data_IF_231309931329
#
_entry.id   IF_231309931329
#
_cell.length_a   1.000
_cell.length_b   1.000
_cell.length_c   1.000
_cell.angle_alpha   90.00
_cell.angle_beta   90.00
_cell.angle_gamma   90.00
#
_symmetry.space_group_name_H-M   'P 1'
#
loop_
_entity.id
_entity.type
_entity.pdbx_description
1 polymer ?
#
# COMPACT_ATOMS: atom_id res chain seq x y z
N UNK A 1 -36.48 4.38 5.63
CA UNK A 1 -35.67 3.17 5.67
C UNK A 1 -35.91 1.75 5.50
N UNK A 2 -36.85 1.44 6.44
CA UNK A 2 -37.69 0.18 6.22
C UNK A 2 -37.63 -0.18 4.80
N UNK A 3 -38.20 0.59 3.98
CA UNK A 3 -38.86 0.27 2.86
C UNK A 3 -37.50 0.19 1.57
N UNK A 4 -36.62 0.61 2.04
CA UNK A 4 -35.18 0.53 1.47
C UNK A 4 -34.23 -0.44 1.39
N UNK A 5 -34.23 -0.73 3.07
CA UNK A 5 -33.94 -1.83 3.54
C UNK A 5 -34.53 -3.38 3.15
N UNK A 6 -35.21 -3.62 3.35
CA UNK A 6 -36.41 -4.60 2.62
C UNK A 6 -36.36 -4.82 1.35
N UNK A 7 -36.06 -3.60 0.39
CA UNK A 7 -35.50 -3.64 -1.13
C UNK A 7 -34.82 -4.25 -1.28
N UNK A 8 -33.48 -3.74 -0.72
CA UNK A 8 -32.01 -4.22 -0.41
C UNK A 8 -32.28 -5.68 -0.03
N UNK A 9 -32.93 -6.42 1.02
CA UNK A 9 -32.62 -7.86 1.45
C UNK A 9 -33.46 -8.57 0.39
N UNK A 10 -34.49 -7.98 -0.68
CA UNK A 10 -35.36 -8.72 -1.35
C UNK A 10 -34.75 -8.98 -2.85
N UNK A 11 -33.33 -7.62 -3.04
CA UNK A 11 -32.92 -8.17 -4.18
C UNK A 11 -31.64 -8.76 -4.04
N UNK A 12 -31.35 -9.15 -3.28
CA UNK A 12 -29.62 -9.96 -2.98
C UNK A 12 -30.68 -11.24 -3.23
N UNK A 13 -31.67 -11.45 -2.22
CA UNK A 13 -32.25 -12.97 -2.37
C UNK A 13 -32.66 -13.10 -3.94
N UNK A 14 -33.11 -12.47 -4.59
CA UNK A 14 -33.61 -12.54 -5.77
C UNK A 14 -32.02 -12.95 -6.64
N UNK A 15 -31.02 -12.24 -6.49
CA UNK A 15 -30.03 -12.44 -7.26
C UNK A 15 -29.52 -14.10 -6.81
N UNK A 16 -29.50 -14.90 -5.37
CA UNK A 16 -29.44 -16.48 -5.51
C UNK A 16 -30.41 -17.06 -5.80
N UNK A 17 -32.19 -16.47 -6.42
CA UNK A 17 -33.07 -17.33 -6.99
C UNK A 17 -32.71 -17.22 -8.45
N UNK A 18 -32.39 -16.17 -9.21
CA UNK A 18 -31.38 -16.10 -10.61
C UNK A 18 -30.39 -17.28 -10.65
N UNK A 19 -29.58 -17.15 -9.72
CA UNK A 19 -28.16 -18.12 -10.03
C UNK A 19 -28.30 -19.33 -10.08
N UNK A 20 -29.34 -19.81 -9.16
CA UNK A 20 -29.83 -21.01 -8.55
C UNK A 20 -31.22 -21.50 -9.58
N UNK A 21 -31.97 -20.82 -10.48
CA UNK A 21 -32.59 -21.35 -11.55
C UNK A 21 -32.07 -21.99 -12.73
N UNK A 22 -32.76 -23.88 -12.35
CA UNK A 22 -32.19 -24.77 -13.74
C UNK A 22 -32.63 -24.44 -15.15
N UNK A 23 -34.51 -23.70 -15.07
CA UNK A 23 -34.70 -23.75 -15.97
C UNK A 23 -34.08 -22.45 -17.37
N UNK A 24 -33.30 -21.85 -16.77
CA UNK A 24 -32.57 -21.08 -17.83
C UNK A 24 -31.23 -21.15 -17.36
N UNK A 25 -30.77 -20.71 -18.99
CA UNK A 25 -28.93 -21.17 -19.48
C UNK A 25 -28.51 -20.50 -18.18
N UNK A 26 -26.93 -21.15 -18.26
CA UNK A 26 -26.33 -20.30 -17.29
C UNK A 26 -25.82 -18.57 -17.15
N UNK A 27 -25.61 -18.29 -18.85
CA UNK A 27 -25.59 -16.74 -19.09
C UNK A 27 -26.30 -15.79 -18.89
N UNK A 28 -27.94 -16.58 -18.86
CA UNK A 28 -28.90 -15.85 -18.81
C UNK A 28 -29.14 -15.86 -17.19
N UNK A 29 -28.65 -16.32 -16.39
CA UNK A 29 -28.67 -16.48 -15.13
C UNK A 29 -27.83 -15.27 -14.34
N UNK A 30 -26.56 -15.73 -15.17
CA UNK A 30 -25.39 -14.50 -14.70
C UNK A 30 -25.85 -12.92 -15.12
N UNK A 31 -26.24 -13.12 -16.42
CA UNK A 31 -26.91 -11.45 -16.97
C UNK A 31 -27.72 -10.96 -16.39
N UNK A 32 -28.57 -11.65 -15.32
CA UNK A 32 -29.59 -10.81 -14.33
C UNK A 32 -29.42 -10.98 -13.06
N UNK A 33 -28.63 -12.13 -12.45
CA UNK A 33 -27.89 -11.54 -11.43
C UNK A 33 -26.78 -10.40 -11.37
N UNK A 34 -25.89 -10.38 -12.15
CA UNK A 34 -25.40 -8.29 -12.57
C UNK A 34 -26.15 -7.69 -12.92
N UNK A 35 -27.39 -7.41 -13.46
CA UNK A 35 -28.35 -6.29 -13.10
C UNK A 35 -28.74 -5.64 -12.22
N UNK A 36 -29.06 -6.93 -11.36
CA UNK A 36 -29.35 -6.16 -10.01
C UNK A 36 -28.09 -6.30 -9.25
N UNK A 37 -27.19 -7.01 -9.31
CA UNK A 37 -25.90 -6.23 -8.71
C UNK A 37 -25.37 -4.70 -9.02
N UNK A 38 -25.45 -4.46 -10.30
CA UNK A 38 -25.76 -3.16 -11.20
C UNK A 38 -26.44 -1.87 -10.75
N UNK A 39 -28.01 -2.48 -9.98
CA UNK A 39 -28.79 -1.26 -9.39
C UNK A 39 -28.57 -1.08 -8.19
N UNK A 40 -27.88 -2.05 -7.14
CA UNK A 40 -27.72 -1.95 -5.98
C UNK A 40 -26.12 -0.72 -5.75
N UNK A 41 -25.59 -1.55 -6.42
CA UNK A 41 -24.05 -0.66 -6.43
C UNK A 41 -24.32 0.26 -7.15
N UNK A 42 -25.27 1.13 -7.78
CA UNK A 42 -25.73 2.26 -8.99
C UNK A 42 -25.95 3.17 -7.64
N UNK A 43 -27.43 2.64 -6.69
CA UNK A 43 -27.97 3.21 -5.24
C UNK A 43 -26.52 3.72 -4.58
N UNK A 44 -25.46 2.87 -4.64
CA UNK A 44 -24.22 2.92 -3.58
C UNK A 44 -23.25 4.34 -4.37
N UNK A 45 -23.09 4.61 -5.56
CA UNK A 45 -22.57 5.72 -6.43
C UNK A 45 -23.48 6.65 -6.39
N UNK A 46 -24.69 6.53 -5.90
CA UNK A 46 -25.48 7.58 -6.32
C UNK A 46 -24.82 9.12 -4.73
N UNK A 47 -24.86 10.41 -5.52
CA UNK A 47 -24.11 11.13 -4.70
C UNK A 47 -24.95 11.69 -3.48
N UNK A 48 -24.67 12.08 -2.67
CA UNK A 48 -25.16 12.43 -1.02
C UNK A 48 -24.40 12.86 -0.69
N UNK A 49 -24.48 14.67 -0.77
CA UNK A 49 -24.37 16.17 -0.03
C UNK A 49 -24.12 15.79 1.34
N UNK A 50 -24.87 15.02 2.21
CA UNK A 50 -24.40 14.97 3.83
C UNK A 50 -23.24 14.15 3.81
N UNK A 51 -22.50 13.36 3.17
CA UNK A 51 -21.61 12.55 3.33
C UNK A 51 -20.10 13.36 3.79
N UNK A 52 -20.20 14.87 2.73
CA UNK A 52 -19.34 15.64 3.20
C UNK A 52 -18.93 16.20 4.51
N UNK A 53 -20.08 16.63 5.15
CA UNK A 53 -20.51 16.85 6.56
C UNK A 53 -20.37 15.85 7.77
N UNK A 54 -20.38 14.38 7.11
CA UNK A 54 -20.17 13.03 7.94
C UNK A 54 -19.34 13.90 9.35
N UNK A 55 -18.32 13.99 9.35
CA UNK A 55 -17.03 14.59 10.31
C UNK A 55 -18.08 15.40 11.58
N UNK A 56 -18.85 15.93 10.79
CA UNK A 56 -19.17 17.44 12.04
C UNK A 56 -20.70 16.64 12.15
N UNK A 57 -21.40 15.92 11.19
CA UNK A 57 -22.92 15.41 11.57
C UNK A 57 -22.99 14.34 12.86
N UNK A 58 -21.76 13.59 12.86
CA UNK A 58 -21.24 12.65 14.05
C UNK A 58 -20.77 13.48 15.36
N UNK A 59 -21.14 14.91 15.63
CA UNK A 59 -20.35 15.12 16.83
C UNK A 59 -22.15 15.02 17.31
N UNK A 60 -21.66 15.25 19.18
CA UNK A 60 -22.98 15.47 19.58
C UNK A 60 -23.97 16.61 19.78
N UNK A 61 -23.27 17.43 19.27
CA UNK A 61 -24.06 19.04 19.22
C UNK A 61 -23.33 19.77 17.82
N UNK A 62 -24.41 20.61 17.37
CA UNK A 62 -23.92 21.29 16.11
C UNK A 62 -22.90 22.39 16.27
N UNK A 63 -22.27 22.51 15.50
CA UNK A 63 -20.77 23.48 15.67
C UNK A 63 -21.41 24.80 15.36
N UNK A 64 -21.10 25.56 16.21
CA UNK A 64 -21.28 27.38 15.57
C UNK A 64 -21.38 27.81 14.26
N UNK A 65 -22.47 28.18 13.83
CA UNK A 65 -22.58 28.61 12.24
C UNK A 65 -23.14 27.29 11.86
N UNK A 66 -23.75 26.25 12.32
CA UNK A 66 -24.43 25.14 11.41
C UNK A 66 -24.78 25.81 10.28
N UNK A 67 -25.18 25.31 9.26
CA UNK A 67 -26.24 25.56 7.66
C UNK A 67 -27.00 24.79 7.96
N UNK A 68 -28.30 24.49 8.04
CA UNK A 68 -29.33 23.97 8.40
C UNK A 68 -30.02 23.20 9.33
N UNK A 69 -31.07 22.19 9.50
CA UNK A 69 -31.61 21.67 10.90
C UNK A 69 -30.10 20.04 11.03
N UNK A 70 -29.48 20.24 11.81
CA UNK A 70 -28.36 19.85 12.71
C UNK A 70 -29.11 18.36 12.66
N UNK A 71 -29.92 18.27 13.60
CA UNK A 71 -30.79 16.77 14.18
C UNK A 71 -31.02 16.08 12.90
N UNK A 72 -32.34 17.15 11.88
CA UNK A 72 -32.37 16.25 11.06
C UNK A 72 -31.47 15.50 9.81
N UNK A 73 -30.38 16.69 9.98
CA UNK A 73 -29.49 16.03 8.96
C UNK A 73 -28.51 14.73 9.62
N UNK A 74 -28.47 14.86 10.23
CA UNK A 74 -28.02 13.67 11.41
C UNK A 74 -29.05 12.58 11.61
N UNK A 75 -30.09 12.37 11.42
CA UNK A 75 -30.70 11.33 11.25
C UNK A 75 -30.70 10.90 9.79
N UNK A 76 -30.72 11.92 8.74
CA UNK A 76 -30.82 11.19 7.57
C UNK A 76 -29.57 10.60 7.01
N UNK A 77 -28.63 10.98 7.75
CA UNK A 77 -27.00 10.56 7.04
C UNK A 77 -27.03 9.23 7.85
N UNK A 78 -27.83 9.31 9.26
CA UNK A 78 -27.72 7.87 10.13
C UNK A 78 -28.64 6.78 9.24
N UNK A 79 -29.37 6.70 8.83
CA UNK A 79 -30.54 6.04 7.89
C UNK A 79 -29.47 5.94 6.91
N UNK A 80 -29.21 7.09 5.92
CA UNK A 80 -28.37 6.35 4.30
C UNK A 80 -27.20 5.55 4.82
N UNK A 81 -26.27 5.70 5.73
CA UNK A 81 -25.26 4.34 6.37
C UNK A 81 -25.79 3.47 6.81
N UNK A 82 -26.79 3.31 7.19
CA UNK A 82 -27.53 1.93 7.43
C UNK A 82 -27.74 1.16 6.08
N UNK A 83 -28.63 1.91 5.17
CA UNK A 83 -28.77 1.39 3.79
C UNK A 83 -27.80 0.31 3.22
N UNK A 84 -27.13 2.05 2.97
CA UNK A 84 -25.40 1.68 2.10
C UNK A 84 -25.12 0.66 2.90
N UNK A 85 -24.59 0.69 3.71
CA UNK A 85 -23.58 -0.72 4.58
C UNK A 85 -24.53 -1.95 4.78
N UNK A 86 -25.91 -2.18 5.02
CA UNK A 86 -26.49 -3.52 5.07
C UNK A 86 -26.53 -4.09 3.08
N UNK A 87 -26.54 -3.65 1.84
CA UNK A 87 -26.24 -3.65 0.63
C UNK A 87 -24.93 -4.22 0.80
N UNK A 88 -23.74 -3.46 1.01
CA UNK A 88 -22.42 -4.16 1.56
C UNK A 88 -22.11 -5.54 2.50
N UNK A 89 -22.58 -5.53 3.48
CA UNK A 89 -23.15 -6.93 4.35
C UNK A 89 -23.92 -7.47 3.51
N UNK A 90 -24.54 -7.87 2.85
CA UNK A 90 -25.07 -8.68 1.91
C UNK A 90 -24.51 -9.32 0.92
N UNK A 91 -23.90 -8.59 -0.22
CA UNK A 91 -22.82 -9.09 -0.34
C UNK A 91 -22.21 -9.88 0.08
N UNK A 92 -21.16 -9.00 1.22
CA UNK A 92 -20.10 -10.02 2.10
C UNK A 92 -20.53 -11.57 2.81
N UNK A 93 -22.09 -11.35 2.87
CA UNK A 93 -22.24 -12.49 3.41
C UNK A 93 -22.38 -14.00 2.21
N UNK A 94 -22.93 -13.32 1.19
CA UNK A 94 -22.92 -14.19 -0.11
C UNK A 94 -21.52 -14.68 -0.59
N UNK A 95 -20.51 -13.30 -0.56
CA UNK A 95 -18.93 -14.18 -0.99
C UNK A 95 -18.36 -14.89 -0.09
N UNK A 96 -18.60 -14.76 1.20
CA UNK A 96 -18.19 -15.40 2.11
C UNK A 96 -18.68 -17.53 1.40
N UNK A 97 -17.98 -17.86 1.57
CA UNK A 97 -18.63 -19.37 1.21
C UNK A 97 -18.52 -19.64 2.83
N UNK A 98 -19.73 -20.51 2.68
CA UNK A 98 -19.89 -21.43 3.82
C UNK A 98 -18.86 -22.61 4.26
N UNK A 99 -17.68 -21.85 5.23
CA UNK A 99 -16.81 -22.97 5.78
C UNK A 99 -17.67 -24.16 5.68
N UNK A 100 -17.85 -25.11 4.93
CA UNK A 100 -17.94 -26.78 5.14
C UNK A 100 -16.81 -26.63 6.52
N UNK A 101 -16.97 -27.11 7.87
CA UNK A 101 -16.05 -27.99 8.46
C UNK A 101 -14.70 -28.35 8.00
N UNK A 102 -13.70 -27.68 8.61
CA UNK A 102 -12.24 -28.15 7.83
C UNK A 102 -12.20 -29.56 8.51
N UNK A 103 -12.14 -30.31 7.76
CA UNK A 103 -11.61 -31.89 7.52
C UNK A 103 -10.14 -31.79 8.40
N UNK A 104 -10.28 -32.38 9.31
CA UNK A 104 -8.58 -31.70 10.27
C UNK A 104 -7.40 -32.44 9.56
N UNK A 105 -6.92 -31.33 9.35
CA UNK A 105 -5.70 -31.37 8.35
C UNK A 105 -4.72 -31.21 9.37
N UNK A 106 -3.34 -31.77 9.29
CA UNK A 106 -2.49 -31.89 10.47
C UNK A 106 -1.33 -30.58 10.11
N UNK A 107 -1.38 -29.63 10.78
CA UNK A 107 -0.30 -29.30 11.64
C UNK A 107 0.72 -27.96 10.32
N UNK A 108 0.27 -27.48 9.35
CA UNK A 108 1.09 -26.82 9.20
C UNK A 108 0.39 -24.83 8.90
N UNK A 109 1.02 -24.32 9.40
CA UNK A 109 0.68 -22.36 9.66
C UNK A 109 0.30 -21.84 8.30
N UNK A 110 -0.43 -22.42 7.22
CA UNK A 110 -0.61 -21.63 6.09
C UNK A 110 -2.56 -21.24 6.54
N UNK A 111 -2.59 -19.86 6.24
CA UNK A 111 -3.48 -19.05 6.43
C UNK A 111 -4.30 -19.47 5.35
N UNK A 112 -4.85 -20.20 5.63
CA UNK A 112 -5.89 -20.64 4.47
C UNK A 112 -6.93 -19.45 4.04
N UNK A 113 -6.95 -18.72 2.84
CA UNK A 113 -7.96 -17.88 2.73
C UNK A 113 -9.58 -18.21 2.10
N UNK A 114 -10.50 -18.49 3.27
CA UNK A 114 -11.56 -19.12 2.78
C UNK A 114 -11.78 -19.26 1.31
N UNK A 115 -12.45 -20.19 0.70
CA UNK A 115 -12.59 -20.20 -0.62
C UNK A 115 -13.89 -19.29 -1.13
N UNK A 116 -14.46 -18.58 -1.88
CA UNK A 116 -15.37 -17.98 -2.44
C UNK A 116 -16.89 -18.42 -2.68
N UNK A 117 -17.83 -18.21 -2.05
CA UNK A 117 -18.50 -19.14 -2.93
C UNK A 117 -18.77 -19.73 -4.85
N UNK A 118 -18.65 -20.30 -4.68
CA UNK A 118 -18.50 -20.67 -6.81
C UNK A 118 -20.07 -20.01 -7.25
N UNK A 119 -20.99 -20.08 -6.95
CA UNK A 119 -22.00 -19.09 -7.01
C UNK A 119 -21.92 -17.63 -7.55
N UNK A 120 -21.56 -17.04 -6.87
CA UNK A 120 -21.24 -15.62 -6.48
C UNK A 120 -19.96 -15.13 -7.60
N UNK A 121 -18.99 -16.11 -7.99
CA UNK A 121 -17.40 -16.45 -8.25
C UNK A 121 -17.51 -15.31 -9.64
N UNK A 122 -17.90 -14.62 -10.59
CA UNK A 122 -17.09 -13.70 -11.90
C UNK A 122 -17.88 -12.87 -11.94
N UNK A 123 -18.95 -12.47 -10.27
CA UNK A 123 -19.38 -10.86 -10.53
C UNK A 123 -18.93 -9.99 -10.27
N UNK A 124 -19.35 -8.89 -10.69
CA UNK A 124 -18.59 -7.66 -10.63
C UNK A 124 -19.34 -6.78 -9.46
N UNK A 125 -17.92 -6.02 -8.89
CA UNK A 125 -18.53 -4.97 -7.88
C UNK A 125 -18.56 -3.43 -8.28
N UNK A 126 -19.10 -2.71 -9.09
CA UNK A 126 -18.92 -1.56 -9.58
C UNK A 126 -19.11 -0.44 -7.96
N UNK A 127 -18.18 0.20 -7.55
CA UNK A 127 -18.72 1.50 -6.84
C UNK A 127 -17.70 2.41 -7.32
N UNK A 128 -17.42 2.40 -8.12
CA UNK A 128 -16.42 3.74 -9.14
C UNK A 128 -17.15 4.89 -8.73
N UNK A 129 -16.48 5.77 -8.31
CA UNK A 129 -16.57 7.00 -7.94
C UNK A 129 -18.11 6.87 -6.84
N UNK A 130 -17.89 6.52 -5.50
CA UNK A 130 -19.00 6.47 -4.80
C UNK A 130 -18.46 7.35 -4.08
N UNK A 131 -19.22 7.63 -3.16
CA UNK A 131 -19.20 8.30 -1.91
C UNK A 131 -19.42 7.33 -0.73
N UNK A 132 -18.34 6.90 0.11
CA UNK A 132 -18.31 5.57 1.22
C UNK A 132 -18.05 6.98 2.47
N UNK A 133 -18.99 7.05 3.39
CA UNK A 133 -19.53 7.59 4.59
C UNK A 133 -19.53 6.76 5.79
N UNK A 134 -19.44 5.38 5.69
CA UNK A 134 -19.96 4.34 6.68
C UNK A 134 -18.69 2.94 6.79
N UNK A 135 -18.82 2.50 7.52
CA UNK A 135 -17.71 1.59 8.33
C UNK A 135 -17.67 0.21 7.46
N UNK A 136 -16.31 0.16 6.93
CA UNK A 136 -16.71 -1.49 5.87
C UNK A 136 -15.60 -2.65 6.33
N UNK A 137 -16.16 -3.23 7.72
CA UNK A 137 -15.00 -4.17 8.13
C UNK A 137 -15.18 -4.88 8.19
N UNK A 138 -14.07 -5.83 7.99
CA UNK A 138 -14.45 -7.77 8.07
C UNK A 138 -15.49 -7.86 6.96
N UNK A 139 -14.87 -7.50 5.76
CA UNK A 139 -15.81 -7.82 4.45
C UNK A 139 -14.75 -8.61 3.58
N UNK A 140 -15.75 -9.47 2.39
CA UNK A 140 -15.19 -9.91 1.55
C UNK A 140 -15.74 -9.34 0.07
N UNK A 141 -14.37 -8.93 -0.53
CA UNK A 141 -14.70 -8.20 -1.77
C UNK A 141 -14.58 -9.09 -3.03
N UNK A 142 -15.08 -9.04 -4.34
CA UNK A 142 -14.56 -9.57 -4.81
C UNK A 142 -14.61 -9.17 -6.80
N UNK A 143 -13.82 -8.79 -7.80
CA UNK A 143 -13.43 -8.28 -8.80
C UNK A 143 -14.58 -7.01 -8.64
N UNK A 144 -13.59 -5.87 -7.24
CA UNK A 144 -14.55 -4.87 -6.70
C UNK A 144 -13.80 -3.55 -7.44
N UNK A 145 -14.17 -2.72 -7.67
CA UNK A 145 -13.94 -1.58 -8.50
C UNK A 145 -14.31 -0.40 -7.92
N UNK A 146 -13.52 0.32 -7.05
CA UNK A 146 -13.67 1.69 -6.26
C UNK A 146 -12.92 2.71 -6.71
N UNK A 147 -12.34 2.46 -8.37
CA UNK A 147 -11.86 3.66 -8.41
C UNK A 147 -12.92 5.18 -8.96
N UNK A 148 -11.95 6.33 -8.51
CA UNK A 148 -12.33 7.69 -8.09
C UNK A 148 -13.58 7.47 -6.45
N UNK A 149 -13.34 6.63 -5.96
CA UNK A 149 -14.31 6.52 -4.96
C UNK A 149 -13.80 7.78 -3.93
N UNK A 150 -14.77 8.02 -3.07
CA UNK A 150 -14.18 8.94 -2.00
C UNK A 150 -15.17 8.67 -0.63
N UNK A 151 -13.74 8.08 0.22
CA UNK A 151 -13.94 7.80 1.70
C UNK A 151 -14.12 8.57 2.72
N UNK A 152 -15.21 9.28 3.14
CA UNK A 152 -15.73 10.36 4.05
C UNK A 152 -15.97 9.58 5.21
N UNK A 153 -14.14 9.59 5.97
CA UNK A 153 -13.82 8.99 7.11
C UNK A 153 -13.12 7.99 7.23
N UNK A 154 -12.47 7.56 8.71
CA UNK A 154 -12.02 6.49 8.48
C UNK A 154 -12.15 4.92 7.87
N UNK A 155 -11.65 5.11 6.86
CA UNK A 155 -11.54 3.28 5.73
C UNK A 155 -11.09 2.40 6.55
N UNK A 156 -12.18 1.19 7.37
CA UNK A 156 -11.27 0.48 8.08
C UNK A 156 -11.70 -1.45 7.13
N UNK A 157 -10.24 -1.11 6.25
CA UNK A 157 -10.33 -2.99 5.61
C UNK A 157 -9.58 -3.82 6.47
N UNK A 158 -9.33 -4.10 7.49
CA UNK A 158 -8.01 -4.58 8.17
C UNK A 158 -9.12 -5.84 8.64
N UNK A 159 -8.10 -7.05 8.07
CA UNK A 159 -8.26 -8.36 7.88
C UNK A 159 -9.05 -8.33 6.75
N UNK A 160 -9.10 -7.73 5.93
CA UNK A 160 -10.35 -8.01 4.30
C UNK A 160 -9.86 -8.81 3.33
N UNK A 161 -10.61 -9.55 2.89
CA UNK A 161 -10.10 -10.49 1.63
C UNK A 161 -10.97 -9.53 0.53
N UNK A 162 -9.95 -9.16 -0.63
CA UNK A 162 -10.69 -9.29 -1.97
C UNK A 162 -9.94 -10.19 -2.92
N UNK A 163 -10.98 -10.97 -3.46
CA UNK A 163 -10.61 -11.43 -4.42
C UNK A 163 -11.01 -11.44 -5.50
N UNK A 164 -10.14 -11.71 -7.34
CA UNK A 164 -10.81 -10.85 -8.45
C UNK A 164 -9.75 -9.65 -8.13
N UNK A 165 -9.65 -9.39 -9.20
CA UNK A 165 -9.09 -7.67 -9.78
C UNK A 165 -9.84 -6.97 -8.43
N UNK A 166 -9.00 -5.46 -7.59
CA UNK A 166 -9.86 -5.01 -7.43
C UNK A 166 -8.79 -3.49 -7.53
N UNK A 167 -9.83 -2.91 -7.58
CA UNK A 167 -9.11 -1.46 -7.64
C UNK A 167 -9.47 -0.15 -7.10
N UNK A 168 -9.06 0.52 -6.72
CA UNK A 168 -8.91 2.02 -5.83
C UNK A 168 -7.94 3.28 -6.51
N UNK A 169 -7.91 2.92 -7.92
CA UNK A 169 -7.49 3.68 -8.53
C UNK A 169 -7.90 5.55 -8.35
N UNK A 170 -7.28 6.48 -7.90
CA UNK A 170 -7.66 7.86 -8.22
C UNK A 170 -8.55 7.75 -6.67
N UNK A 171 -8.72 6.72 -5.79
CA UNK A 171 -9.69 6.52 -4.55
C UNK A 171 -9.10 8.13 -3.71
N UNK A 172 -10.18 8.23 -3.05
CA UNK A 172 -9.78 9.96 -2.36
C UNK A 172 -10.02 9.19 -0.35
N UNK A 173 -8.97 9.31 -0.18
CA UNK A 173 -9.10 8.86 1.17
C UNK A 173 -8.96 9.98 2.50
N UNK A 174 -10.25 10.38 2.78
CA UNK A 174 -10.02 12.10 3.57
C UNK A 174 -9.73 11.34 4.68
N UNK A 175 -9.47 10.67 5.37
CA UNK A 175 -8.85 10.22 6.90
C UNK A 175 -7.85 9.01 6.64
N UNK A 176 -7.97 8.53 7.70
CA UNK A 176 -7.25 7.39 8.28
C UNK A 176 -7.79 6.16 7.36
N UNK A 177 -7.20 5.06 6.56
CA UNK A 177 -7.12 4.09 5.68
C UNK A 177 -6.88 2.67 6.64
N UNK A 178 -6.83 1.63 6.77
CA UNK A 178 -6.54 0.90 7.49
C UNK A 178 -6.37 -0.58 6.41
N UNK A 179 -5.70 -1.07 6.17
CA UNK A 179 -5.54 -2.37 5.09
C UNK A 179 -4.45 -3.20 6.18
N UNK A 180 -4.59 -2.92 7.26
CA UNK A 180 -4.03 -3.99 8.07
C UNK A 180 -4.27 -5.51 7.80
N UNK A 181 -3.47 -6.23 7.96
CA UNK A 181 -3.14 -7.67 7.66
C UNK A 181 -4.27 -8.00 6.45
N UNK A 182 -4.44 -7.09 5.40
CA UNK A 182 -5.59 -7.30 4.75
C UNK A 182 -4.91 -8.39 2.96
N UNK A 183 -5.54 -9.18 2.59
CA UNK A 183 -5.22 -10.23 2.18
C UNK A 183 -6.07 -9.59 0.37
N UNK A 184 -4.71 -9.33 -0.69
CA UNK A 184 -5.44 -9.58 -2.20
C UNK A 184 -4.77 -10.64 -2.76
N UNK A 185 -5.68 -11.55 -3.11
CA UNK A 185 -5.24 -12.54 -4.08
C UNK A 185 -5.25 -12.78 -5.46
N UNK A 186 -5.79 -11.35 -5.85
CA UNK A 186 -5.32 -10.97 -7.00
C UNK A 186 -5.02 -9.68 -7.56
N UNK A 187 -4.52 -8.74 -8.39
CA UNK A 187 -4.18 -8.01 -8.75
C UNK A 187 -4.80 -6.98 -8.16
N UNK A 188 -4.19 -5.71 -7.36
CA UNK A 188 -4.69 -4.74 -7.05
C UNK A 188 -4.36 -3.30 -7.18
N UNK A 189 -4.86 -2.09 -7.68
CA UNK A 189 -4.11 -0.64 -7.96
C UNK A 189 -4.78 0.16 -7.15
N UNK A 190 -3.64 0.80 -6.83
CA UNK A 190 -4.30 2.22 -5.79
C UNK A 190 -3.37 3.16 -7.09
N UNK A 191 -3.02 3.24 -7.75
CA UNK A 191 -2.95 4.55 -8.79
C UNK A 191 -2.93 5.44 -8.82
N UNK A 192 -2.41 6.39 -8.92
CA UNK A 192 -3.08 7.98 -8.36
C UNK A 192 -3.93 8.31 -7.04
N UNK A 193 -4.33 7.14 -6.27
CA UNK A 193 -5.12 7.55 -5.10
C UNK A 193 -4.20 8.54 -4.18
N UNK A 194 -5.06 8.97 -3.18
CA UNK A 194 -4.52 10.27 -1.93
C UNK A 194 -5.55 9.78 -1.28
N UNK A 195 -4.06 9.56 -0.31
CA UNK A 195 -4.57 8.86 1.42
C UNK A 195 -3.92 10.57 2.44
N UNK A 196 -4.94 11.09 2.69
CA UNK A 196 -5.21 12.76 3.40
C UNK A 196 -4.71 12.23 4.69
N UNK A 197 -5.09 10.85 5.45
CA UNK A 197 -4.67 10.55 6.95
C UNK A 197 -3.54 9.51 6.94
N UNK A 198 -3.24 8.75 7.76
CA UNK A 198 -2.60 7.54 8.21
C UNK A 198 -2.89 6.52 6.91
N UNK A 199 -2.00 6.23 6.19
CA UNK A 199 -2.19 5.09 5.71
C UNK A 199 -1.67 3.55 6.16
N UNK A 200 -2.45 2.65 6.86
CA UNK A 200 -1.83 1.11 7.28
C UNK A 200 -2.41 0.23 6.40
N UNK A 201 -1.21 -0.50 6.04
CA UNK A 201 -0.77 -1.51 5.18
C UNK A 201 0.17 -2.55 6.10
N UNK A 202 0.25 -2.85 7.26
CA UNK A 202 1.30 -3.51 7.72
C UNK A 202 0.37 -4.77 8.20
N UNK A 203 1.66 -5.93 7.76
CA UNK A 203 0.91 -7.16 7.70
C UNK A 203 0.40 -7.41 6.18
N UNK A 204 -0.13 -6.73 5.30
CA UNK A 204 -1.29 -6.88 4.32
C UNK A 204 -0.17 -7.88 3.27
N UNK A 205 -1.08 -8.45 2.88
CA UNK A 205 -0.44 -10.03 1.96
C UNK A 205 -0.66 -9.16 0.52
N UNK A 206 -0.10 -9.38 -0.69
CA UNK A 206 -0.54 -9.30 -2.06
C UNK A 206 0.05 -10.04 -2.68
N UNK A 207 -0.68 -11.03 -2.88
CA UNK A 207 -0.46 -12.69 -3.69
C UNK A 207 -0.19 -12.32 -5.51
N UNK A 208 -0.25 -11.28 -5.71
CA UNK A 208 -0.63 -10.87 -7.54
C UNK A 208 -0.02 -9.23 -7.56
N UNK A 209 0.09 -8.78 -8.23
CA UNK A 209 1.01 -7.37 -8.46
C UNK A 209 0.24 -6.47 -8.08
N UNK A 210 0.78 -5.29 -7.18
CA UNK A 210 -0.09 -4.69 -6.40
C UNK A 210 0.96 -3.19 -7.10
N UNK A 211 -0.11 -1.88 -7.87
CA UNK A 211 0.38 -1.14 -8.10
C UNK A 211 0.01 -0.09 -7.51
N UNK A 212 0.99 1.39 -6.57
CA UNK A 212 0.87 1.95 -5.75
C UNK A 212 1.83 3.63 -6.55
N UNK A 213 1.77 3.11 -8.12
CA UNK A 213 2.45 4.04 -8.73
C UNK A 213 1.30 5.48 -8.63
N UNK A 214 2.63 6.68 -9.07
CA UNK A 214 1.89 8.22 -8.51
C UNK A 214 0.80 8.33 -7.46
N UNK A 215 0.45 7.51 -6.27
CA UNK A 215 0.18 7.51 -5.00
C UNK A 215 0.78 8.75 -4.10
N UNK A 216 -0.19 9.78 -3.50
CA UNK A 216 0.38 10.47 -2.60
C UNK A 216 0.09 10.26 -1.31
N UNK A 217 0.71 9.66 -0.07
CA UNK A 217 0.24 9.77 0.72
C UNK A 217 0.94 11.11 1.68
N UNK A 218 0.22 11.78 2.27
CA UNK A 218 0.13 12.93 2.80
C UNK A 218 0.12 12.77 4.46
N UNK A 219 -0.50 11.79 5.18
CA UNK A 219 -0.82 11.13 6.51
C UNK A 219 0.59 10.21 6.24
N UNK A 220 1.27 9.61 7.23
CA UNK A 220 2.08 8.36 7.77
C UNK A 220 1.45 7.21 6.98
N UNK A 221 2.61 6.74 6.24
CA UNK A 221 2.36 5.11 5.47
C UNK A 221 2.90 4.27 6.55
N UNK A 222 2.21 3.26 6.59
CA UNK A 222 3.15 2.18 7.22
C UNK A 222 2.74 0.86 6.36
N UNK A 223 3.79 -0.05 5.78
CA UNK A 223 3.71 -1.38 5.16
C UNK A 223 5.00 -1.90 5.72
N UNK A 224 5.00 -1.95 6.85
CA UNK A 224 5.86 -2.89 7.77
C UNK A 224 5.81 -4.56 7.56
N UNK A 225 6.26 -5.23 7.59
CA UNK A 225 5.96 -6.86 7.44
C UNK A 225 4.95 -6.89 6.51
N UNK A 226 4.50 -5.84 5.93
CA UNK A 226 3.53 -6.05 4.28
C UNK A 226 4.68 -7.12 3.55
N UNK A 227 3.51 -8.37 2.45
CA UNK A 227 4.10 -9.05 1.86
C UNK A 227 4.09 -9.12 0.38
N UNK A 228 4.77 -9.03 -0.70
CA UNK A 228 4.28 -8.89 -2.18
C UNK A 228 4.63 -10.30 -2.80
N UNK A 229 3.66 -10.99 -3.43
CA UNK A 229 3.96 -12.43 -3.70
C UNK A 229 4.63 -12.44 -5.53
N UNK A 230 4.40 -11.17 -5.61
CA UNK A 230 4.93 -10.47 -6.96
C UNK A 230 4.75 -9.48 -7.25
N UNK A 231 5.39 -8.07 -8.30
CA UNK A 231 5.42 -7.10 -8.22
C UNK A 231 4.65 -6.08 -7.67
N UNK A 232 5.65 -5.23 -7.28
CA UNK A 232 5.20 -4.14 -6.25
C UNK A 232 5.45 -2.39 -7.04
N UNK A 233 4.97 -1.38 -7.19
CA UNK A 233 5.33 -1.26 -8.25
C UNK A 233 4.88 0.77 -6.94
N UNK A 234 5.88 1.26 -6.74
CA UNK A 234 5.58 2.52 -6.36
C UNK A 234 6.23 3.85 -6.63
N UNK A 235 6.33 3.68 -8.35
CA UNK A 235 6.97 4.87 -8.58
C UNK A 235 6.33 5.95 -9.47
N UNK A 236 7.00 6.95 -9.02
CA UNK A 236 6.47 8.42 -8.76
C UNK A 236 5.28 8.83 -7.79
N UNK A 237 5.47 8.03 -6.55
CA UNK A 237 5.14 8.09 -5.55
C UNK A 237 5.39 9.29 -4.74
N UNK A 238 4.92 9.73 -3.85
CA UNK A 238 5.05 10.88 -3.28
C UNK A 238 4.63 10.35 -1.18
N UNK A 239 5.49 10.22 -0.93
CA UNK A 239 5.55 9.92 0.97
C UNK A 239 5.50 11.48 1.37
N UNK A 240 4.44 12.68 2.18
CA UNK A 240 4.76 13.82 2.82
C UNK A 240 5.42 13.42 4.09
N UNK A 241 4.95 12.52 4.68
CA UNK A 241 5.20 12.38 6.10
C UNK A 241 6.32 10.82 6.05
N UNK A 242 6.18 10.25 7.19
CA UNK A 242 7.00 9.20 7.43
C UNK A 242 6.46 7.50 6.87
N UNK A 243 7.30 7.17 6.59
CA UNK A 243 7.11 5.91 5.24
C UNK A 243 7.97 4.75 6.02
N UNK A 244 6.98 3.52 6.57
CA UNK A 244 7.66 2.40 7.33
C UNK A 244 7.60 1.08 6.24
N UNK A 245 9.02 1.17 5.87
CA UNK A 245 8.79 -0.53 4.99
C UNK A 245 9.92 -1.60 6.12
N UNK A 246 9.68 -1.36 7.04
CA UNK A 246 10.99 -1.89 7.71
C UNK A 246 9.87 -3.95 7.43
N UNK A 247 10.97 -4.62 7.39
CA UNK A 247 10.70 -5.80 7.30
C UNK A 247 9.89 -6.06 6.10
N UNK A 248 9.31 -5.60 4.85
CA UNK A 248 9.08 -5.91 3.90
C UNK A 248 9.66 -6.94 2.98
N UNK A 249 8.36 -7.66 2.36
CA UNK A 249 9.29 -8.62 2.17
C UNK A 249 8.49 -9.09 0.20
N UNK A 250 9.23 -8.43 -0.45
CA UNK A 250 8.90 -8.50 -2.08
C UNK A 250 9.62 -9.95 -2.87
N UNK A 251 8.69 -10.61 -3.16
CA UNK A 251 9.16 -12.05 -4.48
C UNK A 251 9.65 -11.37 -5.47
N UNK A 252 8.49 -10.54 -6.41
CA UNK A 252 8.48 -9.96 -7.54
C UNK A 252 9.99 -8.52 -7.37
N UNK A 253 9.90 -7.82 -9.03
CA UNK A 253 10.24 -6.61 -8.50
C UNK A 253 9.54 -5.65 -8.35
N UNK A 254 10.44 -4.94 -7.08
CA UNK A 254 10.09 -3.85 -6.37
C UNK A 254 10.48 -2.67 -6.86
N UNK A 255 9.47 -1.53 -7.35
CA UNK A 255 9.88 -0.08 -7.80
C UNK A 255 9.74 0.79 -7.38
N UNK A 256 10.57 1.88 -6.84
CA UNK A 256 10.76 2.73 -5.99
C UNK A 256 11.17 4.21 -6.75
N UNK A 257 11.14 3.82 -8.43
CA UNK A 257 11.83 4.67 -9.07
C UNK A 257 11.03 6.27 -9.35
N UNK A 258 11.91 6.95 -9.06
CA UNK A 258 11.44 8.66 -8.58
C UNK A 258 10.66 9.01 -8.03
N UNK A 259 10.51 8.21 -6.85
CA UNK A 259 10.15 8.51 -5.65
C UNK A 259 10.40 9.30 -5.04
N UNK A 260 9.25 10.41 -4.14
CA UNK A 260 9.52 11.55 -3.19
C UNK A 260 9.38 11.33 -1.71
N UNK A 261 10.41 11.30 -0.91
CA UNK A 261 10.11 10.63 0.39
C UNK A 261 10.16 12.23 1.48
N UNK A 262 9.68 12.91 1.95
CA UNK A 262 9.40 14.29 2.41
C UNK A 262 10.00 14.20 3.72
N UNK A 263 9.05 12.51 4.23
CA UNK A 263 9.62 12.35 5.42
C UNK A 263 10.46 11.16 5.80
N UNK A 264 10.81 10.86 6.94
CA UNK A 264 11.49 9.19 7.21
C UNK A 264 10.99 8.04 6.42
N UNK A 265 11.99 7.47 5.52
CA UNK A 265 11.90 5.99 5.05
C UNK A 265 12.66 5.20 5.67
N UNK A 266 11.98 4.21 6.24
CA UNK A 266 12.19 2.91 7.09
C UNK A 266 12.09 1.68 5.93
N UNK A 267 13.53 1.34 5.41
CA UNK A 267 13.67 -0.24 4.84
C UNK A 267 14.68 -1.15 5.70
N UNK A 268 14.66 -1.01 7.07
CA UNK A 268 15.41 -1.84 8.11
C UNK A 268 14.59 -2.90 7.72
N UNK A 269 15.61 -4.51 7.73
CA UNK A 269 15.63 -5.75 7.86
C UNK A 269 14.29 -6.10 6.85
N UNK A 270 14.28 -5.20 5.36
CA UNK A 270 13.79 -5.63 4.31
C UNK A 270 14.59 -6.56 3.50
N UNK A 271 13.44 -7.60 2.72
CA UNK A 271 13.98 -8.50 1.86
C UNK A 271 13.32 -8.19 0.27
N UNK A 272 14.53 -8.04 -0.36
CA UNK A 272 13.97 -7.84 -1.72
C UNK A 272 14.68 -8.95 -2.63
N UNK A 273 13.65 -10.26 -3.19
CA UNK A 273 13.94 -11.41 -3.44
C UNK A 273 14.82 -11.24 -5.03
N UNK A 274 14.09 -10.23 -5.60
CA UNK A 274 14.12 -10.31 -7.45
C UNK A 274 14.76 -8.30 -7.09
N UNK A 275 14.93 -7.61 -8.30
CA UNK A 275 15.30 -6.67 -8.71
C UNK A 275 14.39 -5.35 -7.57
N UNK A 276 15.28 -4.30 -7.37
CA UNK A 276 14.81 -3.31 -6.25
C UNK A 276 15.17 -1.87 -7.11
N UNK A 277 14.33 -1.49 -7.82
CA UNK A 277 14.44 0.04 -8.58
C UNK A 277 14.39 1.42 -7.51
N UNK A 278 15.16 2.09 -7.33
CA UNK A 278 15.03 3.60 -6.32
C UNK A 278 15.97 4.72 -7.30
N UNK A 279 15.96 4.01 -8.51
CA UNK A 279 16.73 4.81 -9.27
C UNK A 279 15.81 6.31 -9.33
N UNK A 280 16.91 7.39 -9.46
CA UNK A 280 16.04 8.96 -9.33
C UNK A 280 15.39 9.21 -8.43
N UNK A 281 15.09 8.94 -7.00
CA UNK A 281 14.58 8.64 -5.90
C UNK A 281 14.82 9.86 -4.98
N UNK A 282 14.34 10.97 -4.45
CA UNK A 282 14.85 11.74 -3.83
C UNK A 282 14.39 11.66 -2.29
N UNK A 283 15.11 12.02 -1.34
CA UNK A 283 14.77 11.30 0.36
C UNK A 283 15.07 12.84 1.26
N UNK A 284 14.30 13.69 1.10
CA UNK A 284 13.97 14.73 1.87
C UNK A 284 14.88 14.33 3.35
N UNK A 285 14.38 13.67 3.79
CA UNK A 285 14.58 13.00 5.26
C UNK A 285 15.82 11.92 5.43
N UNK A 286 16.05 11.31 6.72
CA UNK A 286 16.66 9.97 6.49
C UNK A 286 16.62 8.71 5.62
N UNK A 287 17.36 8.02 4.98
CA UNK A 287 16.54 6.70 4.40
C UNK A 287 17.41 5.90 5.09
N UNK A 288 16.36 4.98 5.53
CA UNK A 288 17.63 3.98 6.57
C UNK A 288 17.01 2.03 5.81
N UNK A 289 17.58 1.93 5.67
CA UNK A 289 18.27 0.36 5.14
C UNK A 289 18.67 -0.62 5.67
N UNK A 290 19.34 -0.25 6.59
CA UNK A 290 19.91 -1.09 7.57
C UNK A 290 19.74 -2.17 7.52
N UNK A 291 20.72 -3.52 7.10
CA UNK A 291 20.04 -4.73 7.63
C UNK A 291 19.40 -5.35 6.59
N UNK A 292 19.12 -4.91 5.20
CA UNK A 292 18.48 -5.26 4.14
C UNK A 292 19.08 -6.19 3.71
N UNK A 293 18.02 -7.19 2.31
CA UNK A 293 19.05 -7.93 2.01
C UNK A 293 18.47 -8.07 0.48
N UNK A 294 19.14 -7.29 -0.70
CA UNK A 294 19.05 -7.83 -2.10
C UNK A 294 19.19 -8.18 -2.55
N UNK A 295 18.53 -9.06 -2.97
CA UNK A 295 18.40 -10.69 -3.43
C UNK A 295 18.77 -10.45 -5.06
N UNK A 296 18.24 -9.69 -6.19
CA UNK A 296 18.43 -9.07 -7.20
C UNK A 296 19.47 -7.95 -7.39
N UNK A 297 19.13 -7.54 -8.86
CA UNK A 297 19.95 -6.01 -8.40
C UNK A 297 19.32 -4.81 -8.28
N UNK A 298 19.84 -4.36 -7.43
CA UNK A 298 19.71 -3.10 -6.45
C UNK A 298 20.28 -1.68 -7.38
N UNK A 299 19.04 -0.75 -8.23
CA UNK A 299 19.33 0.40 -8.75
C UNK A 299 19.16 1.60 -7.93
N UNK A 300 20.02 2.23 -7.64
CA UNK A 300 20.47 3.29 -6.73
C UNK A 300 20.55 4.55 -7.38
N UNK A 301 21.06 4.60 -9.16
CA UNK A 301 21.62 5.33 -9.66
C UNK A 301 21.06 6.76 -9.57
N UNK A 302 21.10 7.45 -9.50
CA UNK A 302 20.86 8.97 -9.49
C UNK A 302 19.93 9.30 -8.12
N UNK A 303 19.90 8.68 -7.34
CA UNK A 303 19.74 8.86 -5.98
C UNK A 303 19.95 10.05 -5.40
N UNK A 304 18.81 11.26 -4.95
CA UNK A 304 19.22 12.17 -3.62
C UNK A 304 19.32 12.24 -2.80
N UNK A 305 19.70 11.59 -1.47
CA UNK A 305 19.64 11.66 -0.33
C UNK A 305 20.04 13.40 0.45
N UNK A 306 19.06 14.44 0.82
CA UNK A 306 19.47 15.22 1.33
C UNK A 306 20.03 15.18 3.16
N UNK A 307 19.58 14.48 3.38
CA UNK A 307 20.10 14.04 5.16
C UNK A 307 20.58 12.54 5.12
N UNK A 308 20.67 11.22 6.46
CA UNK A 308 21.66 10.41 6.16
C UNK A 308 21.22 9.29 5.98
N UNK A 309 21.93 8.67 4.78
CA UNK A 309 21.53 7.20 4.24
C UNK A 309 22.38 6.01 4.80
N UNK A 310 21.73 4.87 5.51
CA UNK A 310 22.00 4.29 6.30
C UNK A 310 22.14 2.95 5.46
N UNK A 311 22.97 2.23 4.90
CA UNK A 311 23.33 0.48 4.32
C UNK A 311 23.62 -0.15 5.19
N UNK A 312 23.78 0.33 6.65
CA UNK A 312 24.80 -0.56 7.65
C UNK A 312 24.62 -2.01 7.74
N UNK A 313 25.21 -2.83 7.58
CA UNK A 313 25.00 -4.04 7.36
C UNK A 313 23.89 -4.90 6.29
N UNK A 314 23.90 -3.95 5.26
CA UNK A 314 22.89 -4.40 3.86
C UNK A 314 23.78 -5.69 3.34
N UNK A 315 22.87 -6.47 2.84
CA UNK A 315 23.68 -7.41 1.69
C UNK A 315 23.14 -7.01 0.80
N UNK A 316 23.92 -6.86 -0.72
CA UNK A 316 23.94 -7.02 -1.75
C UNK A 316 24.63 -8.03 -2.28
N UNK A 317 22.97 -9.14 -2.96
CA UNK A 317 23.85 -10.41 -3.15
C UNK A 317 24.01 -10.60 -4.69
N UNK A 318 23.40 -9.39 -5.41
CA UNK A 318 23.86 -8.88 -7.08
C UNK A 318 24.45 -7.86 -7.20
N UNK A 319 24.06 -7.25 -8.31
CA UNK A 319 25.21 -6.27 -8.52
C UNK A 319 23.89 -4.67 -8.01
N UNK A 320 25.01 -3.89 -7.61
CA UNK A 320 24.40 -2.86 -6.99
C UNK A 320 24.89 -1.11 -7.42
N UNK A 321 23.74 -0.69 -8.19
CA UNK A 321 24.24 0.31 -8.96
C UNK A 321 23.97 2.13 -8.62
N UNK A 322 25.16 2.73 -7.55
CA UNK A 322 24.89 3.86 -6.96
C UNK A 322 25.42 5.00 -8.10
N UNK A 323 25.47 4.56 -9.16
CA UNK A 323 26.23 5.80 -10.21
C UNK A 323 25.45 7.16 -10.49
N UNK A 324 26.27 7.74 -10.34
CA UNK A 324 25.53 9.74 -10.34
C UNK A 324 24.85 9.86 -8.68
N UNK A 325 24.72 8.84 -8.04
CA UNK A 325 24.04 9.29 -6.34
C UNK A 325 24.66 10.33 -6.14
N UNK A 326 23.54 11.60 -5.35
CA UNK A 326 24.17 12.53 -4.53
C UNK A 326 23.48 12.19 -3.20
N UNK A 327 24.74 12.17 -2.22
CA UNK A 327 24.30 11.69 -0.74
C UNK A 327 24.95 13.30 -0.12
N UNK A 328 24.33 13.56 1.01
CA UNK A 328 24.49 14.41 1.41
C UNK A 328 24.13 14.48 3.44
N UNK A 329 25.71 14.32 4.05
CA UNK A 329 25.53 14.47 5.07
C UNK A 329 26.60 13.25 5.56
N UNK A 330 25.78 12.28 5.96
CA UNK A 330 25.86 11.00 6.74
C UNK A 330 25.51 9.68 5.71
N UNK A 331 26.37 9.26 5.75
CA UNK A 331 26.40 7.85 4.46
C UNK A 331 27.14 6.82 5.40
N UNK A 332 26.28 5.81 5.75
CA UNK A 332 26.55 4.45 6.20
C UNK A 332 26.66 3.43 5.46
N UNK A 333 27.91 2.44 5.30
CA UNK A 333 27.80 1.83 4.18
C UNK A 333 28.79 0.64 5.65
N UNK A 334 28.73 0.88 6.54
CA UNK A 334 29.24 0.26 7.72
C UNK A 334 29.12 -1.25 7.42
N UNK A 335 29.86 -2.54 7.52
CA UNK A 335 29.55 -3.57 7.39
C UNK A 335 28.74 -4.43 6.42
N UNK A 336 28.45 -3.22 4.89
CA UNK A 336 27.67 -3.56 4.01
C UNK A 336 28.34 -4.90 3.16
N UNK A 337 27.90 -5.59 2.32
CA UNK A 337 28.24 -6.67 1.64
C UNK A 337 27.70 -6.91 0.17
N UNK A 338 28.67 -6.77 -0.41
CA UNK A 338 28.88 -6.53 -1.99
C UNK A 338 29.13 -8.10 -2.72
N UNK A 339 28.06 -9.06 -2.67
CA UNK A 339 28.74 -10.03 -3.51
C UNK A 339 28.88 -10.32 -4.68
N UNK A 340 28.28 -8.94 -5.52
CA UNK A 340 27.97 -8.25 -7.60
C UNK A 340 28.68 -7.72 -7.03
N UNK A 341 29.07 -6.71 -8.66
CA UNK A 341 29.58 -5.74 -8.73
C UNK A 341 28.77 -4.25 -7.98
N UNK A 342 29.72 -3.56 -7.70
CA UNK A 342 29.00 -2.47 -7.04
C UNK A 342 29.81 -0.92 -7.94
N UNK A 343 28.72 -0.45 -8.42
CA UNK A 343 28.95 0.63 -8.90
C UNK A 343 28.53 2.19 -8.41
N UNK A 344 29.63 3.08 -8.22
CA UNK A 344 29.61 4.43 -7.24
C UNK A 344 30.07 5.39 -8.12
N UNK A 345 30.30 4.50 -9.67
CA UNK A 345 30.62 5.84 -10.60
C UNK A 345 30.01 6.90 -10.37
N UNK A 346 30.74 8.34 -10.52
CA UNK A 346 30.19 9.93 -10.43
C UNK A 346 29.42 9.88 -9.32
N UNK A 347 29.11 9.09 -8.08
CA UNK A 347 28.47 9.59 -6.84
C UNK A 347 29.15 10.84 -6.11
N UNK A 348 28.27 11.38 -5.57
CA UNK A 348 28.98 12.51 -4.73
C UNK A 348 28.26 12.17 -3.17
N UNK A 349 29.78 12.35 -2.59
CA UNK A 349 29.44 12.66 -0.97
C UNK A 349 29.99 13.46 -0.37
N UNK A 350 28.79 14.41 -0.09
CA UNK A 350 28.80 15.77 0.03
C UNK A 350 28.85 16.33 1.66
N UNK A 351 29.74 16.76 2.05
CA UNK A 351 29.92 17.13 3.57
C UNK A 351 28.96 18.44 3.30
N UNK A 352 28.32 19.49 4.28
CA UNK A 352 27.50 20.29 4.30
C UNK A 352 28.33 21.00 5.25
N UNK A 353 28.42 22.48 5.24
CA UNK A 353 28.83 23.44 6.39
C UNK A 353 28.52 22.78 7.52
N UNK A 354 29.34 22.51 8.66
CA UNK A 354 28.72 22.46 10.31
C UNK A 354 27.73 23.60 10.29
N UNK A 355 26.39 23.45 11.32
CA UNK A 355 25.87 24.35 11.79
C UNK A 355 26.10 24.08 13.74
N UNK A 356 26.43 25.37 14.41
CA UNK A 356 26.60 25.33 15.59
C UNK A 356 26.28 23.66 16.46
N UNK A 357 24.89 23.25 16.02
CA UNK A 357 24.20 22.51 16.92
C UNK A 357 24.24 20.58 15.94
N UNK A 358 25.21 20.54 15.21
CA UNK A 358 25.48 19.29 14.30
C UNK A 358 26.18 18.43 14.74
N UNK A 359 27.14 18.75 16.30
CA UNK A 359 28.30 17.96 16.59
C UNK A 359 28.55 16.57 16.63
N UNK A 360 27.35 16.10 17.04
CA UNK A 360 27.31 14.48 16.91
C UNK A 360 27.50 13.62 16.24
N UNK A 361 27.29 14.00 14.89
CA UNK A 361 27.98 13.04 13.72
C UNK A 361 28.75 13.61 13.21
N UNK A 362 29.86 12.90 12.71
CA UNK A 362 30.72 12.41 12.07
C UNK A 362 30.34 12.88 10.58
N UNK A 363 30.59 13.87 10.05
CA UNK A 363 30.28 14.07 8.24
C UNK A 363 31.04 13.19 7.53
N UNK A 364 30.56 12.29 6.95
CA UNK A 364 31.65 10.94 6.67
C UNK A 364 30.52 10.00 6.09
N UNK A 365 31.53 9.52 4.86
CA UNK A 365 31.15 8.22 3.77
C UNK A 365 31.31 7.01 4.21
N UNK A 366 31.10 6.24 5.44
CA UNK A 366 31.37 5.36 6.10
C UNK A 366 31.77 3.95 5.51
N UNK A 367 32.89 3.26 4.84
CA UNK A 367 32.30 1.64 4.63
C UNK A 367 33.24 0.90 5.38
N UNK A 368 33.39 1.33 6.62
CA UNK A 368 34.45 0.71 7.36
C UNK A 368 33.65 -1.33 7.60
N UNK A 369 34.60 -2.26 7.41
CA UNK A 369 34.20 -3.35 7.96
C UNK A 369 33.27 -3.65 6.35
N UNK A 370 33.00 -2.53 5.44
CA UNK A 370 32.27 -3.23 3.85
C UNK A 370 33.69 -4.49 3.28
N UNK A 371 33.12 -5.15 2.98
CA UNK A 371 33.18 -6.46 1.99
C UNK A 371 32.36 -6.39 0.16
N UNK A 372 33.24 -6.18 -0.37
CA UNK A 372 33.63 -5.77 -2.16
C UNK A 372 34.18 -7.53 -2.23
N UNK A 373 33.29 -8.22 -2.79
CA UNK A 373 33.51 -9.95 -3.69
C UNK A 373 34.18 -9.42 -4.88
N UNK A 374 33.14 -8.86 -5.79
CA UNK A 374 33.57 -8.37 -7.34
C UNK A 374 34.11 -7.35 -7.29
N UNK A 375 33.88 -6.48 -8.77
CA UNK A 375 34.38 -5.52 -9.32
C UNK A 375 33.43 -4.10 -8.01
N UNK A 376 34.24 -2.96 -7.97
CA UNK A 376 34.13 -1.67 -7.35
C UNK A 376 34.41 -0.56 -7.94
N UNK A 377 33.62 -0.64 -8.48
CA UNK A 377 33.87 1.07 -9.48
C UNK A 377 33.37 2.62 -8.43
N UNK A 378 34.48 3.43 -8.13
CA UNK A 378 34.45 4.50 -7.87
C UNK A 378 34.85 5.88 -8.69
N UNK A 379 35.04 5.22 -9.87
CA UNK A 379 35.48 5.94 -10.76
C UNK A 379 34.52 7.61 -11.07
N UNK A 380 35.40 9.08 -10.91
CA UNK A 380 34.93 9.80 -10.83
C UNK A 380 34.29 10.52 -10.00
N UNK A 381 33.83 9.43 -8.80
CA UNK A 381 33.23 9.71 -7.47
C UNK A 381 33.96 11.14 -6.82
N UNK A 382 32.89 11.75 -6.01
CA UNK A 382 33.41 12.89 -5.46
C UNK A 382 33.66 13.20 -3.90
N UNK A 383 34.54 12.81 -3.16
CA UNK A 383 34.39 12.55 -1.96
C UNK A 383 34.35 14.23 -1.02
N UNK A 384 33.47 14.97 -0.61
CA UNK A 384 34.22 16.11 0.39
C UNK A 384 34.14 16.15 1.99
N UNK A 385 33.45 15.00 2.16
CA UNK A 385 33.54 14.62 3.29
C UNK A 385 34.80 13.59 3.73
N UNK A 386 34.96 13.21 5.27
CA UNK A 386 35.54 12.59 5.01
C UNK A 386 35.61 11.24 4.68
N UNK A 387 36.32 10.32 4.37
CA UNK A 387 35.38 8.55 3.59
C UNK A 387 36.38 7.52 5.28
N UNK A 388 35.70 6.71 5.22
CA UNK A 388 36.05 5.37 6.15
C UNK A 388 36.30 4.13 5.29
N UNK A 389 37.38 3.72 5.25
CA UNK A 389 37.64 2.27 4.38
C UNK A 389 38.46 1.30 5.38
N UNK A 390 38.15 1.36 7.04
CA UNK A 390 38.94 0.58 7.96
C UNK A 390 38.63 -0.92 7.82
N UNK A 391 39.53 -1.39 7.91
CA UNK A 391 38.73 -2.85 7.33
C UNK A 391 38.04 -2.99 6.47
N UNK A 392 37.86 -3.02 5.38
CA UNK A 392 37.27 -2.48 3.84
C UNK A 392 37.92 -4.03 3.68
N UNK A 393 37.43 -4.93 3.05
CA UNK A 393 38.04 -5.98 1.59
C UNK A 393 37.77 -5.40 0.66
N UNK A 394 38.56 -5.83 -0.71
CA UNK A 394 38.47 -6.14 -1.98
C UNK A 394 38.87 -7.53 -2.39
N UNK A 395 38.17 -8.11 -3.27
CA UNK A 395 38.55 -9.60 -3.54
C UNK A 395 39.20 -9.28 -4.42
N UNK A 396 39.15 -8.61 -5.77
CA UNK A 396 39.72 -8.35 -6.64
C UNK A 396 40.61 -6.48 -6.61
N UNK A 397 41.69 -6.66 -7.17
CA UNK A 397 42.57 -5.81 -7.64
C UNK A 397 42.34 -5.09 -8.32
#
# INVERSE_FOLDING_TARGET
PAVRLSGAYTLANLIDEWLTDPSLPEQVRREEAQTIIDALTGCIRTPYPLAQKRQVLEADEAPEGYEGDFTRDQEALREEQLVRRTVFMEFSRRLAAVAESPEKDNGENQQTVPPISPMWADLRFDFGGAPIFYPLRQLYFQNADFASATFYGPADFSGATFHGDTSFSAAQFTTDASFHGANFTDWVGFSAAHFAGAAEFSGAHFADAASFATVTFTGGADFSNAVFSAAADFAVASFESDADFSRLNTAGIASFAAVTFDGKAVFTASTFHDEAHFAASVFNRPAVFSKSLFGGVARFAGVVTKQSAMFSNVRFASAADFSGASFTQYEDFGGARFDGDATFSRASFIALPRTRYEMDFPQRANFDNAAFAQDADFSKATFTAHVGFYKATFARE
#
